data_IF_495856909316
#
_entry.id   IF_495856909316
#
_cell.length_a   1.000
_cell.length_b   1.000
_cell.length_c   1.000
_cell.angle_alpha   90.00
_cell.angle_beta   90.00
_cell.angle_gamma   90.00
#
_symmetry.space_group_name_H-M   'P 1'
#
loop_
_entity.id
_entity.type
_entity.pdbx_description
1 polymer ?
#
# COMPACT_ATOMS: atom_id res chain seq x y z
N UNK A 1 28.94 16.28 24.22
CA UNK A 1 27.92 15.03 23.68
C UNK A 1 26.98 15.65 23.30
N UNK A 2 26.15 15.57 21.96
CA UNK A 2 25.24 15.97 21.35
C UNK A 2 24.49 14.51 21.66
N UNK A 3 23.78 14.51 22.44
CA UNK A 3 22.48 13.02 22.34
C UNK A 3 21.55 13.75 21.31
N UNK A 4 22.30 12.75 19.90
CA UNK A 4 20.98 12.93 19.29
C UNK A 4 19.63 12.25 19.13
N UNK A 5 18.07 13.26 19.39
CA UNK A 5 17.33 13.02 20.17
C UNK A 5 16.86 12.18 18.55
N UNK A 6 16.77 10.96 18.51
CA UNK A 6 16.33 9.99 17.45
C UNK A 6 14.78 9.97 17.85
N UNK A 7 14.10 10.65 16.52
CA UNK A 7 12.61 10.72 16.28
C UNK A 7 12.08 9.28 16.31
N UNK A 8 11.19 8.83 17.00
CA UNK A 8 10.53 7.67 17.18
C UNK A 8 9.94 6.96 16.09
N UNK A 9 10.23 6.37 15.15
CA UNK A 9 9.53 5.83 13.76
C UNK A 9 8.16 5.87 13.55
N UNK A 10 7.27 5.91 14.28
CA UNK A 10 5.79 5.80 14.18
C UNK A 10 5.82 7.69 14.36
N UNK A 11 6.43 8.19 14.59
CA UNK A 11 6.62 10.11 14.50
C UNK A 11 6.64 10.03 13.20
N UNK A 12 7.66 10.06 13.06
CA UNK A 12 8.53 9.99 11.37
C UNK A 12 7.42 9.41 10.29
N UNK A 13 6.75 8.16 10.33
CA UNK A 13 5.65 7.63 9.66
C UNK A 13 4.52 8.60 9.77
N UNK A 14 4.05 8.90 11.06
CA UNK A 14 3.14 10.11 11.36
C UNK A 14 2.89 11.38 10.47
N UNK A 15 4.33 11.78 10.51
CA UNK A 15 4.37 13.12 9.91
C UNK A 15 4.63 13.07 8.48
N UNK A 16 4.67 12.08 8.20
CA UNK A 16 4.78 11.76 6.46
C UNK A 16 3.55 11.98 6.16
N UNK A 17 2.43 10.85 6.67
CA UNK A 17 1.48 11.22 6.41
C UNK A 17 0.72 12.49 6.69
N UNK A 18 1.11 13.40 8.01
CA UNK A 18 0.81 14.89 7.87
C UNK A 18 1.18 15.40 6.74
N UNK A 19 2.48 15.64 6.00
CA UNK A 19 2.65 16.03 5.08
C UNK A 19 1.85 15.86 3.99
N UNK A 20 1.47 14.87 3.64
CA UNK A 20 0.44 14.22 2.55
C UNK A 20 -0.46 14.93 2.55
N UNK A 21 -1.42 15.49 3.42
CA UNK A 21 -2.78 15.22 4.12
C UNK A 21 -3.06 16.34 4.28
N UNK A 22 -2.09 17.41 5.10
CA UNK A 22 -2.61 18.58 5.82
C UNK A 22 -2.03 20.06 4.34
N UNK A 23 -2.62 20.67 3.53
CA UNK A 23 -2.36 21.88 2.81
C UNK A 23 -1.15 22.71 3.58
N UNK A 24 -1.41 22.93 4.41
CA UNK A 24 -0.74 23.88 5.10
C UNK A 24 0.58 23.46 5.33
N UNK A 25 0.88 22.47 5.31
CA UNK A 25 2.40 21.64 6.04
C UNK A 25 2.69 20.80 4.52
N UNK A 26 2.60 20.89 3.63
CA UNK A 26 2.65 20.61 1.96
C UNK A 26 2.83 21.76 1.16
N UNK A 27 4.53 21.84 0.63
CA UNK A 27 4.26 22.78 -0.29
C UNK A 27 3.21 22.58 -1.43
N UNK A 28 2.87 23.46 -2.34
CA UNK A 28 2.41 22.64 -3.63
C UNK A 28 2.37 21.92 -4.73
N UNK A 29 3.92 21.77 -4.59
CA UNK A 29 4.71 20.66 -5.27
C UNK A 29 4.46 19.15 -4.42
N UNK A 30 4.09 19.36 -3.01
CA UNK A 30 3.50 18.33 -2.09
C UNK A 30 2.31 17.58 -1.68
N UNK A 31 1.68 18.44 -2.11
CA UNK A 31 0.15 18.31 -1.60
C UNK A 31 -0.57 17.36 -2.23
N UNK A 32 0.01 15.82 -2.46
CA UNK A 32 -1.00 14.91 -2.94
C UNK A 32 -2.12 14.77 -3.31
N UNK A 33 -2.90 15.61 -2.34
CA UNK A 33 -4.72 15.11 -2.15
C UNK A 33 -5.00 13.76 -1.64
N UNK A 34 -4.15 13.72 -0.33
CA UNK A 34 -4.55 12.12 0.63
C UNK A 34 -5.19 12.95 1.71
N UNK A 35 -5.70 12.29 2.31
CA UNK A 35 -6.67 12.14 3.52
C UNK A 35 -6.33 11.23 4.53
N UNK A 36 -6.77 11.38 6.04
CA UNK A 36 -6.62 10.94 6.57
C UNK A 36 -7.93 10.55 7.55
N UNK A 37 -7.97 9.20 8.00
CA UNK A 37 -8.97 9.40 9.26
C UNK A 37 -8.59 10.18 10.77
N UNK A 38 -9.81 10.32 10.56
CA UNK A 38 -10.28 11.65 12.53
C UNK A 38 -9.17 10.83 12.95
N UNK A 39 -9.18 9.82 13.56
CA UNK A 39 -8.68 8.93 14.52
C UNK A 39 -7.04 9.25 14.23
N UNK A 40 -6.56 9.44 13.26
CA UNK A 40 -5.24 9.49 13.09
C UNK A 40 -4.65 11.09 12.89
N UNK A 41 -5.39 11.73 12.78
CA UNK A 41 -5.43 13.00 12.79
C UNK A 41 -4.16 13.53 14.19
N UNK A 42 -4.48 12.16 15.15
CA UNK A 42 -3.54 13.13 16.24
C UNK A 42 -2.38 11.90 16.36
N UNK A 43 -1.29 12.20 16.41
CA UNK A 43 0.02 11.34 16.86
C UNK A 43 -0.35 9.81 17.92
N UNK A 44 -1.15 9.88 18.72
CA UNK A 44 -1.65 8.98 19.38
C UNK A 44 -2.16 8.22 19.17
N UNK A 45 -3.39 8.79 17.98
CA UNK A 45 -4.26 7.54 17.74
C UNK A 45 -3.66 6.65 16.60
N UNK A 46 -2.76 7.47 15.53
CA UNK A 46 -1.92 6.64 14.91
C UNK A 46 -1.24 5.70 15.64
N UNK A 47 -0.32 6.12 16.69
CA UNK A 47 0.26 5.10 17.54
C UNK A 47 0.11 3.84 17.85
N UNK A 48 -1.75 4.10 18.52
CA UNK A 48 -2.13 2.91 19.00
C UNK A 48 -2.59 1.59 17.73
N UNK A 49 -2.35 2.25 16.44
CA UNK A 49 -2.41 1.12 15.62
C UNK A 49 -1.01 0.93 15.14
N UNK A 50 -0.04 1.73 14.99
CA UNK A 50 1.21 1.64 15.16
C UNK A 50 1.63 0.27 16.00
N UNK A 51 1.54 -0.04 17.10
CA UNK A 51 2.21 -0.55 18.12
C UNK A 51 1.30 -2.44 17.56
N UNK A 52 0.30 -2.32 17.07
CA UNK A 52 -0.34 -3.37 17.01
C UNK A 52 0.32 -4.00 15.41
N UNK A 53 0.30 -2.64 14.67
CA UNK A 53 0.74 -3.20 13.20
C UNK A 53 2.04 -3.40 12.25
N UNK A 54 2.88 -2.22 12.83
CA UNK A 54 4.12 -2.43 12.06
C UNK A 54 5.14 -3.34 12.44
N UNK A 55 6.07 -3.01 11.33
CA UNK A 55 7.00 -4.11 10.69
C UNK A 55 8.25 -3.08 10.26
N UNK A 56 9.39 -3.83 10.79
CA UNK A 56 10.91 -3.34 11.11
C UNK A 56 11.15 -3.47 9.15
N UNK A 57 11.71 -2.16 8.91
CA UNK A 57 12.19 -1.97 7.61
C UNK A 57 10.98 -2.11 5.97
N UNK A 58 9.71 -2.14 6.94
CA UNK A 58 8.24 -1.57 5.65
C UNK A 58 8.03 -0.23 5.82
N UNK A 59 7.65 -0.30 4.68
CA UNK A 59 6.77 1.43 4.73
C UNK A 59 5.17 1.47 4.49
N UNK A 60 4.83 2.55 5.57
CA UNK A 60 2.98 2.48 4.98
C UNK A 60 2.81 2.51 3.83
N UNK A 61 1.89 1.79 3.09
CA UNK A 61 0.75 2.41 2.03
C UNK A 61 0.07 2.38 2.34
N UNK A 62 -1.40 3.13 1.75
CA UNK A 62 -2.40 3.03 1.62
C UNK A 62 -3.12 2.85 -0.26
N UNK A 63 -2.19 2.67 -1.12
CA UNK A 63 -2.41 2.75 -2.44
C UNK A 63 -2.09 1.43 -2.94
N UNK A 64 -1.92 0.67 -2.17
CA UNK A 64 -1.91 -0.65 -2.69
C UNK A 64 -2.76 -1.55 -3.19
N UNK A 65 -3.96 -1.49 -2.81
CA UNK A 65 -5.12 -2.29 -3.62
C UNK A 65 -5.81 -1.41 -4.02
N UNK A 66 -5.78 -0.60 -4.23
CA UNK A 66 -6.79 0.79 -4.75
C UNK A 66 -5.38 2.01 -5.31
N UNK A 67 -5.36 2.17 -6.26
CA UNK A 67 -3.66 3.00 -6.76
C UNK A 67 -4.89 4.44 -6.98
N UNK A 68 -5.83 4.59 -7.00
CA UNK A 68 -6.58 5.93 -6.58
C UNK A 68 -7.08 6.35 -5.25
N UNK A 69 -6.69 5.44 -4.30
CA UNK A 69 -7.36 5.64 -2.70
C UNK A 69 -6.14 6.62 -2.55
N UNK A 70 -6.56 7.51 -1.78
CA UNK A 70 -5.73 8.19 -1.48
C UNK A 70 -6.08 8.46 0.48
N UNK A 71 -6.62 8.12 1.09
CA UNK A 71 -7.40 7.85 2.24
C UNK A 71 -6.38 6.67 2.82
N UNK A 72 -5.86 7.45 4.18
CA UNK A 72 -5.31 6.58 5.07
C UNK A 72 -5.73 6.57 6.45
N UNK A 73 -6.27 4.83 6.50
CA UNK A 73 -7.24 4.47 8.07
C UNK A 73 -6.78 3.33 7.66
N UNK A 74 -7.00 2.94 8.97
CA UNK A 74 -6.61 1.19 9.64
C UNK A 74 -7.42 0.30 8.45
N UNK A 75 -8.30 0.24 7.46
CA UNK A 75 -8.91 0.06 7.04
C UNK A 75 -7.88 -0.45 5.05
N UNK A 76 -7.06 1.09 5.04
CA UNK A 76 -6.77 0.75 3.79
C UNK A 76 -5.28 1.22 4.15
N UNK A 77 -4.35 0.88 4.90
CA UNK A 77 -3.11 1.35 5.21
C UNK A 77 -2.52 0.10 5.82
N UNK A 78 -1.49 -0.09 5.36
CA UNK A 78 -0.36 -1.31 5.33
C UNK A 78 0.61 -1.04 5.62
N UNK A 79 1.28 -2.07 6.46
CA UNK A 79 3.04 -1.93 6.73
C UNK A 79 3.50 -3.09 5.36
N UNK A 80 4.11 -2.58 4.00
CA UNK A 80 4.65 -3.56 2.58
C UNK A 80 6.25 -3.22 2.85
N UNK A 81 7.15 -4.35 2.37
CA UNK A 81 8.24 -4.23 2.10
C UNK A 81 8.51 -3.20 0.91
N UNK A 82 9.20 -2.25 0.58
CA UNK A 82 9.81 -1.22 0.04
C UNK A 82 9.33 -1.70 -1.71
N UNK A 83 9.86 -2.44 -1.74
CA UNK A 83 9.85 -3.84 -3.15
C UNK A 83 8.66 -3.88 -3.75
N UNK A 84 7.99 -4.41 -3.07
CA UNK A 84 6.53 -4.98 -3.25
C UNK A 84 5.66 -3.86 -3.73
N UNK A 85 5.98 -2.25 -2.69
CA UNK A 85 5.51 -0.88 -3.54
C UNK A 85 5.86 -0.43 -3.95
N UNK A 86 7.00 -0.48 -4.74
CA UNK A 86 7.14 0.04 -5.78
C UNK A 86 7.02 -0.78 -7.09
N UNK A 87 7.06 -1.87 -7.27
CA UNK A 87 6.75 -3.03 -7.80
C UNK A 87 5.14 -2.43 -8.70
N UNK A 88 4.40 -2.81 -7.06
CA UNK A 88 2.89 -2.29 -7.46
C UNK A 88 2.93 -0.74 -8.10
N UNK A 89 3.42 0.05 -7.47
CA UNK A 89 2.90 1.53 -8.42
C UNK A 89 3.68 1.43 -9.99
N UNK A 90 4.78 0.18 -10.06
CA UNK A 90 4.76 0.82 -11.20
C UNK A 90 3.74 0.76 -12.42
N UNK A 91 4.09 1.36 -13.73
CA UNK A 91 2.89 1.36 -14.69
C UNK A 91 3.73 0.29 -15.65
N UNK A 92 2.72 0.23 -16.86
CA UNK A 92 2.99 -0.31 -18.10
C UNK A 92 1.89 -0.10 -19.19
N UNK A 93 2.15 0.82 -19.94
CA UNK A 93 1.35 1.17 -20.90
C UNK A 93 -0.19 1.41 -20.33
N UNK A 94 -0.04 2.77 -19.23
CA UNK A 94 -0.99 3.17 -19.02
C UNK A 94 -1.84 2.57 -17.76
N UNK A 95 -1.09 1.65 -17.81
CA UNK A 95 -2.32 0.30 -16.33
C UNK A 95 -0.93 -0.22 -15.55
N UNK A 96 -1.35 -0.23 -14.18
CA UNK A 96 -0.54 -1.32 -13.42
C UNK A 96 -0.26 -2.26 -13.79
N UNK A 97 1.10 -2.56 -13.56
CA UNK A 97 2.12 -3.59 -14.16
C UNK A 97 1.34 -5.01 -14.11
N UNK A 98 1.27 -6.01 -15.09
CA UNK A 98 0.19 -6.99 -15.03
C UNK A 98 -1.43 -6.71 -15.12
N UNK A 99 -1.42 -5.63 -15.41
CA UNK A 99 -2.87 -5.46 -16.00
C UNK A 99 -2.97 -4.24 -17.04
N UNK A 100 -3.97 -5.21 -18.12
CA UNK A 100 -3.83 -4.45 -19.31
C UNK A 100 -5.64 -4.94 -19.26
N UNK A 101 -5.75 -3.79 -20.58
CA UNK A 101 -7.23 -3.99 -20.67
C UNK A 101 -7.17 -4.57 -22.44
N UNK A 102 -8.49 -5.44 -22.66
CA UNK A 102 -8.82 -5.84 -24.03
C UNK A 102 -10.55 -5.27 -24.57
N UNK A 103 -10.90 -4.60 -25.48
CA UNK A 103 -12.04 -4.34 -25.23
C UNK A 103 -12.57 -3.75 -24.14
N UNK A 104 -13.65 -3.79 -23.98
CA UNK A 104 -14.33 -3.31 -22.34
C UNK A 104 -13.53 -4.17 -21.25
N UNK A 105 -12.94 -5.52 -21.26
CA UNK A 105 -12.16 -5.93 -20.06
C UNK A 105 -11.16 -5.56 -19.80
N UNK A 106 -10.93 -5.99 -18.43
CA UNK A 106 -10.14 -5.65 -17.54
C UNK A 106 -9.15 -7.28 -17.57
N UNK A 107 -7.86 -7.27 -17.87
CA UNK A 107 -7.21 -8.47 -17.46
C UNK A 107 -5.95 -8.18 -16.41
N UNK A 108 -6.00 -9.52 -15.66
CA UNK A 108 -4.85 -9.13 -14.85
C UNK A 108 -3.69 -10.42 -15.11
N UNK A 109 -2.26 -10.17 -15.41
CA UNK A 109 -1.33 -11.00 -16.03
C UNK A 109 -0.17 -11.29 -15.45
N UNK A 110 0.32 -12.58 -15.19
CA UNK A 110 1.61 -12.49 -15.05
C UNK A 110 2.57 -13.68 -15.93
N UNK A 111 3.52 -12.71 -16.30
CA UNK A 111 4.79 -14.13 -16.79
C UNK A 111 5.45 -14.85 -15.79
N UNK A 112 5.58 -16.21 -16.37
CA UNK A 112 6.09 -17.13 -15.52
C UNK A 112 6.55 -18.53 -16.56
N UNK A 113 8.07 -18.85 -17.41
CA UNK A 113 8.17 -19.13 -19.01
C UNK A 113 6.68 -18.88 -19.27
N UNK A 114 5.71 -19.03 -19.23
CA UNK A 114 4.42 -18.32 -20.35
C UNK A 114 3.52 -17.30 -19.69
N UNK A 115 2.35 -16.86 -20.42
CA UNK A 115 1.45 -15.81 -19.92
C UNK A 115 0.39 -16.70 -19.26
N UNK A 116 0.05 -16.01 -17.89
CA UNK A 116 -0.98 -16.44 -17.08
C UNK A 116 -1.90 -15.24 -17.09
N UNK A 117 -3.41 -15.74 -17.10
CA UNK A 117 -4.34 -15.15 -16.25
C UNK A 117 -4.85 -15.43 -15.26
N UNK A 118 -5.32 -14.20 -14.62
CA UNK A 118 -5.57 -14.45 -13.23
C UNK A 118 -6.85 -13.73 -12.93
N UNK A 119 -8.15 -14.63 -13.44
CA UNK A 119 -9.08 -13.97 -13.77
C UNK A 119 -9.96 -13.04 -14.01
N UNK A 120 -11.56 -13.28 -14.88
CA UNK A 120 -11.91 -12.28 -15.33
C UNK A 120 -12.35 -10.77 -14.50
N UNK A 121 -12.27 -9.97 -14.94
CA UNK A 121 -11.67 -8.44 -13.92
C UNK A 121 -12.37 -7.75 -14.07
N UNK A 122 -13.75 -6.97 -13.52
CA UNK A 122 -14.98 -6.26 -14.23
C UNK A 122 -14.21 -4.82 -14.30
N UNK A 123 -13.04 -4.63 -13.95
CA UNK A 123 -12.72 -3.31 -13.75
C UNK A 123 -11.11 -3.35 -13.27
N UNK A 124 -10.42 -2.64 -13.38
CA UNK A 124 -9.04 -1.54 -13.39
C UNK A 124 -8.52 -2.11 -11.94
N UNK A 125 -9.18 -1.45 -11.01
CA UNK A 125 -9.32 -1.86 -9.37
C UNK A 125 -9.21 -2.94 -9.30
N UNK A 126 -10.03 -4.35 -9.89
CA UNK A 126 -10.36 -5.43 -9.12
C UNK A 126 -9.17 -5.85 -10.02
N UNK A 127 -8.84 -6.20 -10.97
CA UNK A 127 -7.67 -6.68 -11.85
C UNK A 127 -6.33 -6.37 -11.03
N UNK A 128 -6.17 -4.95 -10.50
CA UNK A 128 -4.91 -4.54 -9.73
C UNK A 128 -5.23 -5.65 -8.17
N UNK A 129 -6.10 -5.75 -7.77
CA UNK A 129 -6.26 -6.62 -6.82
C UNK A 129 -5.88 -7.96 -6.62
N UNK A 130 -6.18 -8.76 -7.60
CA UNK A 130 -5.73 -9.66 -8.02
C UNK A 130 -4.51 -9.87 -8.39
N UNK A 131 -3.74 -8.87 -9.58
CA UNK A 131 -2.33 -9.26 -9.89
C UNK A 131 -1.62 -8.93 -8.74
N UNK A 132 -2.05 -7.54 -7.05
CA UNK A 132 -1.20 -7.80 -5.96
C UNK A 132 -1.51 -9.38 -5.35
N UNK A 133 -2.29 -9.90 -5.46
CA UNK A 133 -2.92 -11.16 -4.47
C UNK A 133 -1.96 -12.00 -5.17
N UNK A 134 -1.75 -12.07 -6.26
CA UNK A 134 -0.61 -13.23 -7.15
C UNK A 134 0.69 -13.03 -6.75
N UNK A 135 1.25 -11.61 -6.53
CA UNK A 135 2.58 -11.40 -6.44
C UNK A 135 2.81 -11.92 -4.97
N UNK A 136 1.93 -11.76 -3.93
CA UNK A 136 2.27 -12.08 -2.80
C UNK A 136 3.31 -12.80 -2.64
N UNK A 137 2.55 -14.44 -2.85
CA UNK A 137 3.31 -15.70 -2.59
C UNK A 137 4.94 -15.44 -3.21
N UNK A 138 5.29 -14.32 -3.92
CA UNK A 138 6.52 -14.48 -4.48
C UNK A 138 7.46 -14.12 -3.23
N UNK A 139 7.17 -13.37 -2.26
CA UNK A 139 7.54 -12.26 -1.45
C UNK A 139 7.24 -13.17 -0.14
N UNK A 140 6.53 -14.80 0.36
CA UNK A 140 6.20 -15.41 1.39
C UNK A 140 7.88 -15.82 2.47
N UNK A 141 9.11 -16.11 1.20
CA UNK A 141 10.40 -16.43 2.00
C UNK A 141 11.57 -14.58 2.23
N UNK A 142 10.95 -14.06 1.56
CA UNK A 142 11.50 -12.69 1.64
C UNK A 142 10.54 -11.49 2.94
N UNK A 143 9.53 -11.72 3.26
CA UNK A 143 8.49 -11.34 3.95
C UNK A 143 8.50 -12.44 5.74
N UNK A 144 8.54 -12.13 6.28
CA UNK A 144 8.69 -13.14 7.87
C UNK A 144 6.47 -13.79 7.30
N UNK A 145 6.77 -15.00 7.59
CA UNK A 145 5.27 -15.99 7.27
C UNK A 145 3.88 -15.34 8.20
N UNK A 146 4.38 -14.65 9.35
CA UNK A 146 3.47 -13.92 10.04
C UNK A 146 3.34 -12.44 9.27
N UNK A 147 3.79 -12.03 8.51
CA UNK A 147 3.50 -10.99 7.92
C UNK A 147 2.57 -10.99 6.35
N UNK A 148 3.22 -12.34 6.09
CA UNK A 148 2.61 -12.76 4.78
C UNK A 148 1.20 -13.10 4.84
N UNK A 149 0.63 -13.78 6.19
CA UNK A 149 -0.54 -14.41 6.05
C UNK A 149 -1.40 -12.90 7.40
N UNK A 150 -0.70 -12.39 7.75
CA UNK A 150 -1.51 -10.46 8.07
C UNK A 150 -2.04 -10.22 6.94
N UNK A 151 -0.81 -9.69 5.76
CA UNK A 151 -1.56 -9.25 4.45
C UNK A 151 -2.52 -10.22 3.65
N UNK A 152 -2.29 -11.32 3.78
CA UNK A 152 -3.49 -12.04 3.16
C UNK A 152 -4.71 -12.28 4.10
N UNK A 153 -4.37 -11.94 5.40
CA UNK A 153 -5.97 -11.88 5.86
C UNK A 153 -6.53 -10.62 5.64
N UNK A 154 -5.53 -9.69 6.26
CA UNK A 154 -6.59 -7.81 5.47
C UNK A 154 -7.13 -7.69 4.28
N UNK A 155 -6.80 -8.99 3.82
CA UNK A 155 -7.39 -8.81 1.66
C UNK A 155 -8.54 -9.37 1.55
N UNK A 156 -8.59 -10.98 2.67
CA UNK A 156 -9.59 -11.84 2.77
C UNK A 156 -10.51 -11.22 3.82
N UNK A 157 -10.05 -10.42 4.50
CA UNK A 157 -11.33 -9.56 5.48
C UNK A 157 -12.20 -8.74 4.35
N UNK A 158 -12.08 -8.62 3.01
CA UNK A 158 -12.47 -7.86 2.10
C UNK A 158 -12.60 -5.95 2.69
N UNK A 159 -11.58 -5.91 3.44
CA UNK A 159 -10.99 -4.23 4.14
C UNK A 159 -10.92 -3.25 2.86
N UNK A 160 -12.12 -2.63 2.08
CA UNK A 160 -11.77 -1.77 1.35
C UNK A 160 -10.54 -0.70 0.95
#
# INVERSE_FOLDING_TARGET
MHQTIKVPRHMAIWNSIWMKTNPVTSNADTFHGFTVCDEWREANGFKAWYDLNNADDYELACDIYDKDNKHYSPSTALFVPPQLANQLRTRGAGFPVGVWKHGDDYHATYWFGQLHSLVDCTNEPSAWKAYGLHKLPQFRGKIANELYDHIESQIKLGIR
#
